data_IF_558178282881
#
_entry.id   IF_558178282881
#
_cell.length_a   1.000
_cell.length_b   1.000
_cell.length_c   1.000
_cell.angle_alpha   90.00
_cell.angle_beta   90.00
_cell.angle_gamma   90.00
#
_symmetry.space_group_name_H-M   'P 1'
#
loop_
_entity.id
_entity.type
_entity.pdbx_description
1 polymer ?
#
# COMPACT_ATOMS: atom_id res chain seq x y z
N UNK A 1 -9.53 -5.58 14.60
CA UNK A 1 -9.46 -5.07 13.38
C UNK A 1 -8.52 -4.89 12.94
N UNK A 2 -8.00 -4.82 11.93
CA UNK A 2 -6.97 -4.36 11.00
C UNK A 2 -6.30 -2.99 11.31
N UNK A 3 -5.42 -2.89 10.47
CA UNK A 3 -5.21 -1.19 10.59
C UNK A 3 -5.72 -0.69 9.91
N UNK A 4 -6.72 -0.66 8.56
CA UNK A 4 -7.81 -0.42 7.76
C UNK A 4 -9.16 -1.12 7.80
N UNK A 5 -9.96 -0.21 8.89
CA UNK A 5 -11.24 -0.59 9.16
C UNK A 5 -12.18 -1.01 7.86
N UNK A 6 -13.36 -2.10 7.64
CA UNK A 6 -13.92 -2.00 7.04
C UNK A 6 -14.80 -0.91 6.23
N UNK A 7 -14.16 0.23 5.59
CA UNK A 7 -14.87 1.58 4.88
C UNK A 7 -13.50 2.22 4.48
N UNK A 8 -12.47 1.62 4.80
CA UNK A 8 -11.41 2.75 4.28
C UNK A 8 -10.85 3.13 2.88
N UNK A 9 -10.92 4.31 2.77
CA UNK A 9 -10.64 4.99 1.48
C UNK A 9 -9.67 4.05 0.76
N UNK A 10 -8.73 3.33 2.01
CA UNK A 10 -7.66 2.63 1.32
C UNK A 10 -7.80 1.24 0.96
N UNK A 11 -9.37 0.55 2.07
CA UNK A 11 -10.04 -0.38 1.13
C UNK A 11 -10.46 -0.20 0.07
N UNK A 12 -11.13 1.02 -0.24
CA UNK A 12 -11.98 1.21 -1.81
C UNK A 12 -10.35 1.07 -2.77
N UNK A 13 -9.96 1.85 -2.70
CA UNK A 13 -8.80 1.68 -3.57
C UNK A 13 -8.22 0.57 -3.72
N UNK A 14 -7.95 -0.36 -3.28
CA UNK A 14 -7.38 -1.63 -3.10
C UNK A 14 -8.04 -2.58 -3.47
N UNK A 15 -9.57 -2.40 -3.40
CA UNK A 15 -10.67 -3.02 -4.37
C UNK A 15 -10.56 -3.05 -5.56
N UNK A 16 -10.35 -1.58 -6.10
CA UNK A 16 -10.33 -0.92 -7.35
C UNK A 16 -9.42 -1.30 -7.93
N UNK A 17 -8.19 -1.32 -7.21
CA UNK A 17 -6.80 -1.83 -7.86
C UNK A 17 -6.94 -2.97 -8.19
N UNK A 18 -7.73 -4.09 -7.11
CA UNK A 18 -7.90 -5.54 -8.18
C UNK A 18 -8.75 -5.63 -9.16
N UNK A 19 -9.76 -4.90 -9.00
CA UNK A 19 -10.87 -4.93 -10.06
C UNK A 19 -10.27 -4.58 -11.67
N UNK A 20 -9.23 -3.89 -11.29
CA UNK A 20 -8.48 -2.80 -12.70
C UNK A 20 -7.30 -3.69 -13.08
N UNK A 21 -6.57 -4.23 -12.20
CA UNK A 21 -5.57 -4.22 -12.35
C UNK A 21 -5.15 -6.15 -13.05
N UNK A 22 -6.23 -6.77 -13.14
CA UNK A 22 -6.51 -7.55 -13.50
C UNK A 22 -6.81 -8.10 -15.27
N UNK A 23 -7.34 -6.43 -15.36
CA UNK A 23 -7.69 -6.46 -17.12
C UNK A 23 -7.32 -5.96 -17.64
N UNK A 24 -6.35 -5.75 -18.44
CA UNK A 24 -5.21 -4.93 -19.37
C UNK A 24 -6.18 -4.19 -20.19
N UNK A 25 -7.66 -4.33 -20.44
CA UNK A 25 -8.41 -3.04 -20.93
C UNK A 25 -9.15 -1.95 -19.87
N UNK A 26 -9.03 -2.06 -18.91
CA UNK A 26 -9.01 -1.30 -17.31
C UNK A 26 -7.94 -0.66 -17.01
N UNK A 27 -6.57 -0.79 -16.99
CA UNK A 27 -5.50 -0.12 -16.65
C UNK A 27 -5.31 1.32 -17.02
N UNK A 28 -6.27 1.68 -17.73
CA UNK A 28 -6.57 3.35 -17.78
C UNK A 28 -7.23 4.04 -16.73
N UNK A 29 -8.04 3.12 -15.95
CA UNK A 29 -8.55 3.58 -14.83
C UNK A 29 -8.01 3.66 -13.40
N UNK A 30 -6.61 2.56 -13.38
CA UNK A 30 -5.62 2.93 -12.26
C UNK A 30 -4.64 4.04 -12.15
N UNK A 31 -5.26 4.76 -10.84
CA UNK A 31 -4.42 6.01 -11.05
C UNK A 31 -2.98 5.89 -9.87
N UNK A 32 -2.03 6.77 -9.88
CA UNK A 32 -1.61 6.61 -8.67
C UNK A 32 -1.56 6.47 -7.03
N UNK A 33 -3.02 7.23 -7.24
CA UNK A 33 -3.67 7.18 -5.55
C UNK A 33 -4.27 5.99 -5.53
N UNK A 34 -4.83 5.35 -6.41
CA UNK A 34 -5.25 3.97 -6.26
C UNK A 34 -4.15 2.62 -6.22
N UNK A 35 -3.21 2.63 -6.59
CA UNK A 35 -1.64 2.51 -6.64
C UNK A 35 -1.89 2.42 -5.35
N UNK A 36 -1.52 3.66 -4.74
CA UNK A 36 -0.37 3.93 -3.61
C UNK A 36 -1.33 3.40 -2.42
N UNK A 37 -2.48 3.59 -2.57
CA UNK A 37 -4.18 3.32 -1.80
C UNK A 37 -3.76 1.45 -1.69
N UNK A 38 -3.57 0.88 -2.82
CA UNK A 38 -3.09 -0.89 -2.60
C UNK A 38 -2.08 -1.05 -2.03
N UNK A 39 -1.14 -0.46 -2.55
CA UNK A 39 0.07 -0.33 -1.78
C UNK A 39 0.80 -0.15 0.05
N UNK A 40 -0.79 1.06 0.64
CA UNK A 40 -0.71 1.25 1.97
C UNK A 40 -1.45 0.17 2.21
N UNK A 41 -2.29 -0.18 1.74
CA UNK A 41 -3.34 -1.33 2.33
C UNK A 41 -2.26 -2.92 2.74
N UNK A 42 -1.65 -3.78 1.61
CA UNK A 42 -0.86 -4.42 1.66
C UNK A 42 0.05 -4.52 2.40
N UNK A 43 0.84 -3.25 2.69
CA UNK A 43 1.54 -2.96 3.53
C UNK A 43 1.53 -2.91 4.85
N UNK A 44 0.32 -2.59 5.36
CA UNK A 44 -0.15 -2.61 6.29
C UNK A 44 -0.66 -4.13 6.94
N UNK A 45 -1.39 -5.05 5.96
CA UNK A 45 -1.50 -6.52 5.96
C UNK A 45 -0.23 -7.13 6.39
N UNK A 46 1.26 -6.33 5.72
CA UNK A 46 1.69 -7.60 5.80
C UNK A 46 2.36 -7.16 7.13
N UNK A 47 2.46 -6.31 7.65
CA UNK A 47 3.01 -5.39 9.02
C UNK A 47 2.07 -6.18 10.35
N UNK A 48 1.24 -6.04 9.88
CA UNK A 48 0.36 -7.00 11.06
C UNK A 48 0.44 -8.35 10.93
N UNK A 49 0.56 -9.22 9.81
CA UNK A 49 0.68 -10.65 10.25
C UNK A 49 2.24 -10.61 10.56
N UNK A 50 3.51 -9.71 10.20
CA UNK A 50 4.37 -9.34 10.95
C UNK A 50 4.37 -9.50 12.01
N UNK A 51 3.43 -8.55 12.68
CA UNK A 51 3.31 -7.87 13.97
C UNK A 51 2.83 -9.38 15.07
N UNK A 52 2.08 -10.41 13.83
CA UNK A 52 1.41 -11.38 14.46
C UNK A 52 2.11 -12.94 15.42
N UNK A 53 3.56 -12.81 13.71
CA UNK A 53 4.55 -13.35 13.92
C UNK A 53 5.32 -13.58 15.13
N UNK A 54 6.08 -12.25 15.21
CA UNK A 54 6.93 -11.91 15.49
C UNK A 54 7.07 -10.78 16.90
N UNK A 55 5.48 -10.63 16.91
CA UNK A 55 5.42 -9.21 17.91
C UNK A 55 6.02 -7.97 17.57
N UNK A 56 5.33 -6.87 18.03
CA UNK A 56 5.57 -5.42 17.71
C UNK A 56 7.37 -5.34 17.35
N UNK A 57 7.49 -4.18 16.51
CA UNK A 57 9.05 -3.31 16.47
C UNK A 57 9.06 -3.44 17.91
N UNK A 58 10.21 -3.04 17.99
CA UNK A 58 11.23 -2.34 19.13
C UNK A 58 10.64 -0.61 18.86
N UNK A 59 10.72 -0.29 17.81
CA UNK A 59 10.44 1.49 17.78
C UNK A 59 9.67 1.58 16.74
N UNK A 60 9.14 2.92 16.92
CA UNK A 60 8.03 3.39 16.17
C UNK A 60 8.61 3.43 14.72
N UNK A 61 10.01 4.15 14.94
CA UNK A 61 10.82 3.89 13.61
C UNK A 61 11.09 2.82 12.93
N UNK A 62 11.42 1.72 13.29
CA UNK A 62 11.33 0.49 13.13
C UNK A 62 10.20 -0.17 12.22
N UNK A 63 8.80 0.11 12.85
CA UNK A 63 7.36 0.56 12.12
C UNK A 63 7.37 0.75 11.01
N UNK A 64 8.02 2.32 11.03
CA UNK A 64 7.83 2.82 9.60
C UNK A 64 8.86 2.48 8.56
N UNK A 65 9.73 2.15 9.18
CA UNK A 65 10.74 1.44 7.53
C UNK A 65 10.67 0.69 7.02
N UNK A 66 9.68 -0.57 8.09
CA UNK A 66 9.20 -1.68 7.41
C UNK A 66 7.89 -1.59 6.53
N UNK A 67 7.51 -0.59 6.66
CA UNK A 67 6.11 -0.38 6.02
C UNK A 67 6.17 0.74 4.45
N UNK A 68 7.22 1.44 5.01
CA UNK A 68 7.93 2.12 3.43
C UNK A 68 8.51 1.21 2.74
N UNK A 69 9.26 0.49 3.14
CA UNK A 69 10.23 -0.91 2.41
C UNK A 69 9.12 -1.66 1.46
N UNK A 70 7.64 -2.19 2.19
CA UNK A 70 6.44 -2.95 2.03
C UNK A 70 6.19 -2.02 0.64
N UNK A 71 5.35 -0.55 1.01
CA UNK A 71 4.82 0.20 -0.19
C UNK A 71 5.65 0.20 -1.31
N UNK A 72 7.15 0.43 -1.09
CA UNK A 72 7.94 0.65 -2.17
C UNK A 72 8.47 -0.73 -2.73
N UNK A 73 8.19 -1.76 -2.21
CA UNK A 73 8.21 -2.87 -2.94
C UNK A 73 7.27 -3.51 -3.68
N UNK A 74 5.66 -3.07 -3.12
CA UNK A 74 4.68 -3.13 -3.50
C UNK A 74 4.70 -2.39 -5.36
N UNK A 75 4.84 -1.20 -5.12
CA UNK A 75 4.41 -0.18 -6.21
C UNK A 75 6.00 -0.97 -7.06
N UNK A 76 7.10 -1.12 -7.04
CA UNK A 76 8.09 -1.23 -7.95
C UNK A 76 7.38 -2.37 -8.72
N UNK A 77 6.94 -3.65 -7.97
CA UNK A 77 6.68 -4.86 -9.02
C UNK A 77 5.51 -4.52 -9.67
N UNK A 78 4.65 -4.01 -8.82
CA UNK A 78 3.52 -3.58 -9.94
C UNK A 78 3.56 -2.47 -11.12
N UNK A 79 5.27 -1.53 -11.12
CA UNK A 79 4.64 -0.69 -12.26
C UNK A 79 6.08 -1.84 -13.15
N UNK A 80 7.07 -2.73 -12.74
CA UNK A 80 7.82 -3.39 -13.82
C UNK A 80 7.14 -4.79 -14.25
N UNK A 81 5.13 -5.37 -13.59
CA UNK A 81 4.71 -6.07 -14.14
C UNK A 81 3.51 -5.90 -14.74
N UNK A 82 3.38 -4.75 -14.39
CA UNK A 82 2.10 -4.15 -15.28
C UNK A 82 2.10 -3.00 -16.43
N UNK A 83 3.72 -2.36 -16.62
CA UNK A 83 4.30 -1.24 -17.86
C UNK A 83 3.29 -0.29 -17.56
N UNK A 84 3.31 0.00 -16.41
CA UNK A 84 2.85 1.60 -15.80
C UNK A 84 3.50 2.45 -16.15
N UNK A 85 4.44 2.64 -16.74
CA UNK A 85 5.43 3.27 -17.30
C UNK A 85 5.59 4.78 -17.67
N UNK A 86 3.57 4.73 -17.78
CA UNK A 86 2.88 6.54 -18.42
C UNK A 86 2.96 6.98 -17.18
N UNK A 87 2.63 6.37 -15.52
CA UNK A 87 2.62 7.08 -14.23
C UNK A 87 4.00 7.34 -13.56
N UNK A 88 3.89 8.87 -12.80
CA UNK A 88 5.03 9.09 -11.71
C UNK A 88 5.00 8.22 -11.08
N UNK A 89 5.73 6.72 -11.15
CA UNK A 89 5.92 5.54 -9.83
C UNK A 89 6.38 6.73 -8.31
N UNK A 90 7.16 7.96 -8.43
CA UNK A 90 7.04 7.82 -7.54
C UNK A 90 6.23 8.69 -6.69
N UNK A 91 5.30 9.11 -7.78
CA UNK A 91 3.99 9.65 -6.83
C UNK A 91 3.38 8.80 -5.98
N UNK A 92 3.36 8.04 -6.64
CA UNK A 92 2.28 6.11 -6.21
C UNK A 92 3.06 5.77 -4.69
N UNK A 93 4.55 5.69 -4.66
CA UNK A 93 5.06 5.44 -3.54
C UNK A 93 5.09 6.55 -2.84
N UNK A 94 5.08 7.40 -2.73
CA UNK A 94 4.64 8.85 -1.80
C UNK A 94 3.11 8.86 -1.12
N UNK A 95 2.58 8.57 -2.19
CA UNK A 95 1.01 8.13 -1.48
C UNK A 95 1.04 6.97 -0.92
N UNK A 96 1.47 6.04 -1.31
CA UNK A 96 0.85 4.93 0.17
C UNK A 96 1.97 5.02 0.95
N UNK A 97 3.08 5.52 0.72
CA UNK A 97 3.98 6.06 2.18
C UNK A 97 2.96 6.56 3.00
N UNK A 98 2.54 7.89 2.69
CA UNK A 98 1.74 8.90 3.52
C UNK A 98 0.49 8.15 4.35
N UNK A 99 0.07 7.51 3.59
CA UNK A 99 -1.42 6.83 3.80
C UNK A 99 -0.88 5.73 4.97
N UNK A 100 0.09 4.85 4.57
CA UNK A 100 0.69 3.69 5.64
C UNK A 100 1.08 4.21 6.73
N UNK A 101 1.51 5.15 7.00
CA UNK A 101 2.66 6.14 8.07
C UNK A 101 1.21 6.73 8.77
N UNK A 102 0.15 7.16 8.24
CA UNK A 102 -0.64 8.24 9.35
C UNK A 102 -1.37 7.03 9.90
N UNK A 103 -1.30 5.83 9.33
CA UNK A 103 -1.94 4.79 9.97
C UNK A 103 -1.35 3.64 10.99
N UNK A 104 -0.03 4.04 10.94
CA UNK A 104 0.86 3.41 12.13
C UNK A 104 0.64 4.50 12.80
N UNK A 105 1.23 5.75 12.65
CA UNK A 105 0.63 6.98 13.64
C UNK A 105 -0.46 6.74 14.56
N UNK A 106 -1.63 6.61 13.72
CA UNK A 106 -2.59 6.00 14.71
C UNK A 106 -2.97 5.10 15.92
N UNK A 107 -1.70 3.98 15.75
CA UNK A 107 -1.47 2.62 16.73
C UNK A 107 -0.54 2.67 17.53
N UNK A 108 0.17 4.17 17.66
CA UNK A 108 1.23 3.91 18.76
C UNK A 108 0.78 5.44 19.55
#
# INVERSE_FOLDING_TARGET
MGWFDNNSEVEQQFNDYNQHSQNQEHHAKLSHEIIGGAAAYEAAKAYEDHVAKNGKPDSHAQAKEFIVGAVGAFVEREFETKGLDFFDKEEAKRRGEHRAERELERQY
#
